data_IF_406652655455
#
_entry.id   IF_406652655455
#
_cell.length_a   1.000
_cell.length_b   1.000
_cell.length_c   1.000
_cell.angle_alpha   90.00
_cell.angle_beta   90.00
_cell.angle_gamma   90.00
#
_symmetry.space_group_name_H-M   'P 1'
#
loop_
_entity.id
_entity.type
_entity.pdbx_description
1 polymer ?
#
# COMPACT_ATOMS: atom_id res chain seq x y z
N UNK A 1 -22.77 6.45 -16.84
CA UNK A 1 -22.41 7.81 -17.25
C UNK A 1 -20.87 7.03 -17.78
N UNK A 2 -20.10 6.85 -18.87
CA UNK A 2 -18.79 6.50 -19.16
C UNK A 2 -18.39 7.64 -19.54
N UNK A 3 -17.58 8.44 -19.06
CA UNK A 3 -16.78 9.67 -18.71
C UNK A 3 -15.66 9.52 -18.17
N UNK A 4 -14.39 9.67 -18.90
CA UNK A 4 -12.98 9.27 -18.38
C UNK A 4 -12.46 10.97 -18.69
N UNK A 5 -11.64 10.79 -17.79
CA UNK A 5 -10.71 12.70 -17.78
C UNK A 5 -9.57 12.35 -18.90
N UNK A 6 -9.62 12.49 -19.85
CA UNK A 6 -8.57 12.91 -20.79
C UNK A 6 -7.88 14.38 -21.28
N UNK A 7 -8.73 15.51 -20.36
CA UNK A 7 -7.61 16.63 -20.26
C UNK A 7 -7.35 17.34 -18.46
N UNK A 8 -7.92 18.32 -18.50
CA UNK A 8 -7.54 18.73 -17.64
C UNK A 8 -8.87 18.76 -16.79
N UNK A 9 -8.48 18.50 -15.12
CA UNK A 9 -9.78 17.90 -14.19
C UNK A 9 -11.18 19.01 -14.26
N UNK A 10 -10.75 20.45 -14.46
CA UNK A 10 -11.33 20.83 -15.04
C UNK A 10 -12.63 20.60 -16.26
N UNK A 11 -12.05 20.95 -17.12
CA UNK A 11 -12.68 20.25 -18.28
C UNK A 11 -13.56 18.91 -18.07
N UNK A 12 -13.12 17.40 -17.53
CA UNK A 12 -13.68 16.39 -17.13
C UNK A 12 -14.80 16.99 -15.56
N UNK A 13 -15.08 17.80 -14.57
CA UNK A 13 -15.73 18.19 -13.71
C UNK A 13 -16.80 18.75 -14.36
N UNK A 14 -16.23 19.80 -15.61
CA UNK A 14 -17.16 20.78 -16.27
C UNK A 14 -18.78 19.64 -17.01
N UNK A 15 -17.83 18.62 -17.68
CA UNK A 15 -18.97 17.44 -18.48
C UNK A 15 -19.81 16.59 -17.28
N UNK A 16 -18.69 16.51 -16.26
CA UNK A 16 -19.68 15.15 -15.16
C UNK A 16 -20.57 16.15 -14.81
N UNK A 17 -20.70 17.24 -14.18
CA UNK A 17 -21.65 18.21 -14.02
C UNK A 17 -23.27 18.37 -14.92
N UNK A 18 -22.64 18.19 -15.87
CA UNK A 18 -23.87 18.56 -17.33
C UNK A 18 -24.27 17.15 -17.22
N UNK A 19 -23.68 15.94 -17.12
CA UNK A 19 -24.23 14.54 -17.19
C UNK A 19 -25.11 14.59 -15.81
N UNK A 20 -24.48 14.92 -14.61
CA UNK A 20 -25.32 14.73 -13.30
C UNK A 20 -26.70 15.87 -13.60
N UNK A 21 -26.89 16.78 -14.19
CA UNK A 21 -27.85 17.16 -14.18
C UNK A 21 -28.95 16.67 -14.78
N UNK A 22 -28.75 15.87 -15.66
CA UNK A 22 -29.85 14.84 -16.71
C UNK A 22 -30.24 13.70 -16.35
N UNK A 23 -29.46 13.03 -14.93
CA UNK A 23 -29.82 12.10 -14.36
C UNK A 23 -30.26 12.22 -13.09
N UNK A 24 -31.19 11.45 -12.27
CA UNK A 24 -31.44 11.86 -10.82
C UNK A 24 -30.59 10.04 -10.36
N UNK A 25 -29.54 10.71 -9.82
CA UNK A 25 -28.70 9.36 -8.99
C UNK A 25 -28.02 9.93 -8.12
N UNK A 26 -28.27 8.85 -6.77
CA UNK A 26 -27.70 8.92 -5.48
C UNK A 26 -26.37 9.34 -5.36
N UNK A 27 -25.70 10.32 -4.34
CA UNK A 27 -24.40 11.22 -4.09
C UNK A 27 -23.71 9.79 -4.02
N UNK A 28 -23.75 8.97 -3.55
CA UNK A 28 -23.15 7.67 -3.33
C UNK A 28 -22.34 6.85 -4.62
N UNK A 29 -23.58 7.34 -5.90
CA UNK A 29 -22.92 6.32 -6.58
C UNK A 29 -22.65 7.50 -7.45
N UNK A 30 -22.30 8.96 -7.79
CA UNK A 30 -22.61 9.64 -8.18
C UNK A 30 -20.71 9.88 -7.71
N UNK A 31 -20.17 9.60 -6.64
CA UNK A 31 -18.90 9.41 -5.93
C UNK A 31 -18.35 8.27 -6.88
N UNK A 32 -19.14 7.22 -6.72
CA UNK A 32 -18.61 5.87 -7.66
C UNK A 32 -18.06 6.08 -8.85
N UNK A 33 -18.77 6.99 -9.49
CA UNK A 33 -18.54 7.25 -11.12
C UNK A 33 -17.86 8.19 -11.30
N UNK A 34 -17.63 9.65 -10.29
CA UNK A 34 -16.44 10.64 -10.32
C UNK A 34 -15.19 9.69 -9.77
N UNK A 35 -14.60 8.77 -9.15
CA UNK A 35 -13.99 7.92 -8.98
C UNK A 35 -13.51 6.97 -9.94
N UNK A 36 -14.51 6.76 -10.63
CA UNK A 36 -14.38 6.11 -12.02
C UNK A 36 -13.98 6.69 -13.38
N UNK A 37 -14.76 7.71 -13.70
CA UNK A 37 -13.80 8.65 -14.33
C UNK A 37 -12.69 9.31 -14.77
N UNK A 38 -12.23 9.89 -12.91
CA UNK A 38 -10.71 10.06 -13.14
C UNK A 38 -9.69 9.59 -13.41
N UNK A 39 -8.42 10.32 -13.73
CA UNK A 39 -7.03 9.60 -14.25
C UNK A 39 -6.41 8.72 -12.65
N UNK A 40 -5.99 7.93 -13.99
CA UNK A 40 -5.66 6.65 -12.53
C UNK A 40 -4.67 7.52 -11.51
N UNK A 41 -4.11 7.94 -11.77
CA UNK A 41 -3.18 8.84 -11.02
C UNK A 41 -3.94 9.66 -9.70
N UNK A 42 -4.64 10.50 -10.06
CA UNK A 42 -5.53 10.85 -8.97
C UNK A 42 -6.77 10.05 -8.51
N UNK A 43 -7.15 8.92 -9.29
CA UNK A 43 -8.27 8.57 -8.69
C UNK A 43 -7.44 7.56 -7.59
N UNK A 44 -6.64 6.78 -7.97
CA UNK A 44 -5.99 6.03 -6.49
C UNK A 44 -5.36 6.98 -5.23
N UNK A 45 -5.02 8.20 -5.65
CA UNK A 45 -5.18 9.19 -4.46
C UNK A 45 -6.10 9.30 -3.56
N UNK A 46 -7.59 10.03 -4.26
CA UNK A 46 -8.18 9.70 -3.74
C UNK A 46 -9.26 9.09 -3.46
N UNK A 47 -9.14 7.79 -3.63
CA UNK A 47 -10.03 6.39 -3.46
C UNK A 47 -9.00 6.41 -1.79
N UNK A 48 -7.74 6.95 -1.59
CA UNK A 48 -7.40 6.46 -0.62
C UNK A 48 -7.63 7.24 1.03
N UNK A 49 -8.24 8.13 0.77
CA UNK A 49 -9.06 9.08 1.49
C UNK A 49 -10.78 8.50 1.62
N UNK A 50 -11.36 7.94 1.32
CA UNK A 50 -12.16 7.55 1.25
C UNK A 50 -13.84 8.47 1.37
N UNK A 51 -13.34 9.22 0.36
CA UNK A 51 -14.63 10.10 0.20
C UNK A 51 -15.84 9.91 0.00
N UNK A 52 -16.81 10.42 1.04
CA UNK A 52 -18.46 10.00 1.61
C UNK A 52 -19.31 10.97 0.74
N UNK A 53 -18.45 12.27 0.38
CA UNK A 53 -19.31 13.24 -0.19
C UNK A 53 -18.46 13.55 -1.61
N UNK A 54 -19.38 13.74 -2.82
CA UNK A 54 -19.49 14.52 -4.27
C UNK A 54 -18.48 15.62 -3.74
N UNK A 55 -18.70 16.63 -3.37
CA UNK A 55 -17.63 17.94 -2.97
C UNK A 55 -16.35 17.26 -2.80
N UNK A 56 -16.23 15.87 -1.35
CA UNK A 56 -14.57 15.91 -0.86
C UNK A 56 -14.18 15.04 -2.08
N UNK A 57 -15.20 14.77 -2.82
CA UNK A 57 -13.76 13.88 -3.87
C UNK A 57 -13.37 14.84 -4.71
N UNK A 58 -13.84 15.84 -5.05
CA UNK A 58 -14.27 17.24 -6.15
C UNK A 58 -12.68 17.63 -5.18
N UNK A 59 -12.49 18.28 -3.86
CA UNK A 59 -11.22 18.99 -3.33
C UNK A 59 -10.28 17.84 -3.33
N UNK A 60 -10.47 16.66 -3.27
CA UNK A 60 -8.96 15.86 -3.02
C UNK A 60 -9.03 15.75 -4.59
N UNK A 61 -9.15 15.58 -5.72
CA UNK A 61 -8.75 15.87 -6.69
C UNK A 61 -7.84 16.63 -7.62
N UNK A 62 -8.82 17.91 -7.41
CA UNK A 62 -8.17 19.26 -7.38
C UNK A 62 -6.82 19.64 -6.37
N UNK A 63 -6.79 19.20 -5.33
CA UNK A 63 -5.72 19.07 -4.14
C UNK A 63 -4.73 18.08 -5.37
N UNK A 64 -4.83 16.86 -5.49
CA UNK A 64 -3.83 16.15 -6.19
C UNK A 64 -3.78 16.24 -7.73
N UNK A 65 -3.93 17.19 -8.58
CA UNK A 65 -3.74 17.56 -9.70
C UNK A 65 -3.42 18.66 -9.70
N UNK A 66 -3.35 19.81 -8.27
CA UNK A 66 -2.20 20.75 -8.04
C UNK A 66 -0.92 20.04 -7.73
N UNK A 67 -0.96 19.09 -7.01
CA UNK A 67 0.59 18.01 -6.79
C UNK A 67 0.77 17.61 -7.77
N UNK A 68 0.78 17.15 -8.77
CA UNK A 68 1.09 16.44 -9.75
C UNK A 68 1.71 17.40 -10.66
N UNK A 69 1.11 18.96 -10.71
CA UNK A 69 1.24 19.49 -11.72
C UNK A 69 2.93 20.41 -11.09
N UNK A 70 3.03 20.27 -9.66
CA UNK A 70 3.54 21.08 -8.94
C UNK A 70 5.34 20.24 -8.87
N UNK A 71 4.84 18.86 -8.91
CA UNK A 71 6.16 17.40 -9.07
C UNK A 71 6.67 17.15 -10.91
N UNK A 72 5.31 17.66 -11.83
CA UNK A 72 6.00 17.84 -13.26
C UNK A 72 6.84 19.31 -13.53
N UNK A 73 6.44 19.68 -12.42
CA UNK A 73 7.76 21.22 -12.63
C UNK A 73 9.42 21.16 -12.26
N UNK A 74 9.45 19.54 -10.87
CA UNK A 74 10.49 19.33 -10.66
C UNK A 74 10.96 18.68 -11.18
N UNK A 75 12.55 19.10 -12.49
CA UNK A 75 13.04 18.17 -12.95
C UNK A 75 13.67 16.98 -12.36
N UNK A 76 13.27 15.61 -13.07
CA UNK A 76 13.94 14.82 -12.26
C UNK A 76 15.61 14.75 -12.25
N UNK A 77 15.82 15.49 -11.50
CA UNK A 77 16.95 15.47 -10.52
C UNK A 77 16.67 14.57 -9.38
N UNK A 78 16.90 13.17 -9.70
CA UNK A 78 17.50 12.25 -8.92
C UNK A 78 18.09 12.78 -7.29
N UNK A 79 17.50 12.37 -6.41
CA UNK A 79 17.88 11.87 -5.18
C UNK A 79 19.73 11.92 -5.83
N UNK A 80 20.61 12.93 -6.58
CA UNK A 80 21.71 12.83 -5.98
C UNK A 80 22.03 13.82 -4.77
N UNK A 81 21.85 13.08 -3.67
CA UNK A 81 22.74 13.44 -2.31
C UNK A 81 24.11 13.52 -2.95
N UNK A 82 24.33 15.24 -3.35
CA UNK A 82 25.61 15.29 -3.52
C UNK A 82 26.04 15.31 -1.98
N UNK A 83 26.86 14.64 -1.58
CA UNK A 83 27.96 14.70 -0.35
C UNK A 83 28.15 16.08 -0.21
N UNK A 84 27.20 16.62 0.98
CA UNK A 84 27.95 17.50 1.50
C UNK A 84 29.52 17.60 2.21
N UNK A 85 30.39 17.42 1.20
CA UNK A 85 31.79 18.02 1.45
C UNK A 85 32.40 18.82 2.72
N UNK A 86 31.91 18.39 3.76
CA UNK A 86 32.01 19.43 4.92
C UNK A 86 33.14 19.27 5.00
N UNK A 87 34.25 20.51 5.21
CA UNK A 87 35.46 20.27 6.09
C UNK A 87 35.77 19.92 7.01
N UNK A 88 36.29 18.44 7.04
CA UNK A 88 36.03 17.44 8.37
C UNK A 88 36.87 18.53 9.67
N UNK A 89 36.25 19.09 10.16
CA UNK A 89 36.62 19.74 11.64
C UNK A 89 36.34 18.29 12.45
N UNK A 90 37.23 17.53 12.87
CA UNK A 90 37.05 16.37 13.35
C UNK A 90 36.08 16.91 14.86
N UNK A 91 34.78 16.35 15.37
CA UNK A 91 34.17 16.76 16.38
C UNK A 91 34.52 15.10 17.37
N UNK A 92 35.32 16.10 18.40
CA UNK A 92 35.82 14.35 19.27
C UNK A 92 34.45 13.57 19.83
N UNK A 93 34.51 12.50 18.86
CA UNK A 93 33.38 11.40 19.32
C UNK A 93 33.49 10.86 21.12
N UNK A 94 32.28 11.60 21.84
CA UNK A 94 32.16 11.16 22.93
C UNK A 94 32.84 9.20 23.33
N UNK A 95 32.65 9.26 24.83
CA UNK A 95 33.41 7.95 24.63
C UNK A 95 32.14 6.88 24.97
N UNK A 96 32.61 5.43 23.88
CA UNK A 96 31.49 4.63 23.78
C UNK A 96 31.01 3.96 25.10
N UNK A 97 29.30 3.53 25.84
CA UNK A 97 28.77 3.11 26.41
C UNK A 97 29.93 1.83 26.35
N UNK A 98 30.34 1.28 27.61
CA UNK A 98 31.25 -0.31 27.83
C UNK A 98 29.88 -0.95 28.22
N UNK A 99 29.07 -2.00 27.24
CA UNK A 99 27.70 -2.85 27.68
C UNK A 99 28.89 -3.97 28.52
N UNK A 100 28.61 -4.40 29.62
CA UNK A 100 28.62 -5.22 30.53
C UNK A 100 28.04 -6.18 30.00
N UNK A 101 28.38 -7.55 29.84
CA UNK A 101 27.87 -8.99 29.58
C UNK A 101 26.97 -9.04 30.91
N UNK A 102 25.82 -9.92 30.28
CA UNK A 102 24.83 -10.29 31.42
C UNK A 102 25.71 -11.75 32.01
N UNK A 103 25.31 -12.05 33.46
CA UNK A 103 26.01 -12.87 34.21
C UNK A 103 25.64 -14.24 33.73
N UNK A 104 26.81 -15.48 33.02
CA UNK A 104 26.43 -16.12 32.82
C UNK A 104 25.64 -17.35 33.57
N UNK A 105 24.89 -17.66 33.70
CA UNK A 105 24.01 -18.38 34.28
C UNK A 105 24.69 -19.88 33.80
N UNK A 106 24.46 -21.17 34.59
CA UNK A 106 24.53 -22.36 33.93
C UNK A 106 23.14 -23.00 33.90
N UNK A 107 22.99 -23.20 32.81
CA UNK A 107 21.85 -24.06 32.27
C UNK A 107 21.48 -25.56 32.73
N UNK A 108 20.83 -25.79 33.68
CA UNK A 108 20.32 -27.04 33.99
C UNK A 108 19.39 -27.74 32.71
N UNK A 109 20.19 -28.74 32.13
CA UNK A 109 19.20 -29.55 31.51
C UNK A 109 18.17 -30.29 31.81
N UNK A 110 16.62 -29.71 32.71
CA UNK A 110 15.91 -30.73 33.39
C UNK A 110 15.36 -31.55 31.68
N UNK A 111 15.30 -32.72 31.78
CA UNK A 111 14.75 -33.47 30.30
C UNK A 111 13.49 -34.05 31.32
N UNK A 112 12.11 -33.37 31.00
CA UNK A 112 10.83 -33.68 31.28
C UNK A 112 9.99 -32.69 30.90
N UNK A 113 9.53 -33.55 28.84
CA UNK A 113 8.41 -33.23 28.23
C UNK A 113 7.67 -34.34 28.31
N UNK A 114 6.92 -34.55 29.02
CA UNK A 114 6.35 -35.81 29.00
C UNK A 114 4.62 -35.57 29.54
N UNK A 115 3.90 -34.71 28.94
CA UNK A 115 2.87 -34.29 28.86
C UNK A 115 2.80 -32.66 28.59
N UNK A 116 0.97 -32.24 28.23
CA UNK A 116 0.78 -30.88 27.66
C UNK A 116 0.66 -30.70 25.76
N UNK A 117 0.24 -31.51 25.47
CA UNK A 117 -0.46 -31.37 23.93
C UNK A 117 -1.71 -30.40 24.42
N UNK A 118 -1.85 -29.55 24.86
CA UNK A 118 -3.58 -28.86 24.43
C UNK A 118 -3.28 -28.03 23.70
N UNK A 119 -4.27 -28.12 22.20
CA UNK A 119 -4.04 -26.69 21.36
C UNK A 119 -5.54 -25.63 22.38
N UNK A 120 -5.15 -24.93 21.48
CA UNK A 120 -6.10 -23.51 21.45
C UNK A 120 -7.33 -23.58 20.40
N UNK A 121 -8.16 -23.65 20.88
CA UNK A 121 -9.72 -23.23 19.96
C UNK A 121 -9.70 -22.14 19.07
N UNK A 122 -9.72 -22.57 17.79
CA UNK A 122 -10.17 -21.38 16.67
C UNK A 122 -11.95 -21.40 16.80
N UNK A 123 -12.55 -20.35 16.62
CA UNK A 123 -14.11 -20.70 16.25
C UNK A 123 -14.44 -21.52 15.36
N UNK A 124 -15.49 -22.21 15.25
CA UNK A 124 -15.63 -23.50 14.26
C UNK A 124 -16.42 -22.90 13.12
N UNK A 125 -16.22 -22.78 11.54
CA UNK A 125 -17.28 -23.48 10.74
C UNK A 125 -16.05 -23.76 9.51
N UNK A 126 -16.70 -25.17 8.69
CA UNK A 126 -17.14 -25.93 7.65
C UNK A 126 -15.22 -26.07 7.13
N UNK A 127 -14.98 -27.51 6.93
CA UNK A 127 -13.87 -28.00 6.97
C UNK A 127 -13.73 -27.98 5.43
N UNK A 128 -12.23 -27.80 4.98
CA UNK A 128 -11.67 -28.36 4.10
C UNK A 128 -10.32 -29.41 4.13
N UNK A 129 -10.64 -30.36 3.29
CA UNK A 129 -9.47 -31.17 2.88
C UNK A 129 -7.93 -31.00 3.30
N UNK A 130 -7.50 -31.96 3.41
CA UNK A 130 -6.08 -32.02 3.41
C UNK A 130 -5.27 -31.83 2.41
N UNK A 131 -3.94 -30.65 2.47
CA UNK A 131 -3.21 -31.01 0.95
C UNK A 131 -2.88 -32.41 0.66
N UNK A 132 -2.87 -32.70 -1.13
CA UNK A 132 -2.28 -33.66 -1.51
C UNK A 132 -0.99 -33.53 -1.15
N UNK A 133 -0.06 -34.71 -0.91
CA UNK A 133 1.19 -34.04 -1.37
C UNK A 133 1.84 -34.39 -2.61
N UNK A 134 1.95 -33.43 -3.25
CA UNK A 134 2.41 -32.96 -4.24
C UNK A 134 3.83 -33.83 -4.77
N UNK A 135 3.63 -35.33 -5.66
CA UNK A 135 4.94 -35.84 -5.90
C UNK A 135 5.53 -34.62 -6.67
N UNK A 136 6.79 -34.66 -7.30
CA UNK A 136 7.79 -34.10 -8.09
C UNK A 136 7.93 -34.23 -9.13
N UNK A 137 7.06 -34.45 -10.23
CA UNK A 137 7.48 -35.02 -11.12
C UNK A 137 8.92 -34.81 -11.93
N UNK A 138 9.62 -36.12 -12.25
CA UNK A 138 10.89 -35.86 -12.34
C UNK A 138 11.08 -35.80 -14.21
N UNK A 139 12.02 -35.49 -14.78
CA UNK A 139 11.93 -34.91 -16.22
C UNK A 139 11.77 -36.42 -17.19
N UNK A 140 11.83 -37.35 -16.53
CA UNK A 140 11.59 -38.50 -17.55
C UNK A 140 9.64 -38.45 -17.64
N UNK A 141 8.86 -37.96 -16.87
CA UNK A 141 7.37 -37.98 -17.71
C UNK A 141 6.64 -37.57 -18.34
N UNK A 142 7.59 -36.31 -19.04
CA UNK A 142 6.63 -35.52 -19.85
C UNK A 142 6.68 -35.86 -21.72
N UNK A 143 7.33 -36.99 -21.65
CA UNK A 143 7.56 -37.66 -23.07
C UNK A 143 6.73 -38.64 -23.52
N UNK A 144 5.44 -39.18 -22.44
CA UNK A 144 4.68 -39.91 -22.96
C UNK A 144 3.17 -39.36 -23.40
N UNK A 145 2.59 -39.04 -23.62
CA UNK A 145 0.95 -38.58 -24.60
C UNK A 145 0.51 -37.53 -24.09
#
# INVERSE_FOLDING_TARGET
>A
MNLKQEGTLKDFLDKFDELLNQVDLPETYAVSCLLAGLRGDIAVHVRMFCPKSLQDAICLAKLQEQVLFLASRRTPNTLALKPLSMPSKQIPLLPAPKMTPPPSYPFQSHNALSHYTKTPHQPNHAAKPPPRSGRRLTPQELEEK
#
